data_IF_722039033197
#
_entry.id   IF_722039033197
#
_cell.length_a   1.000
_cell.length_b   1.000
_cell.length_c   1.000
_cell.angle_alpha   90.00
_cell.angle_beta   90.00
_cell.angle_gamma   90.00
#
_symmetry.space_group_name_H-M   'P 1'
#
loop_
_entity.id
_entity.type
_entity.pdbx_description
1 polymer ?
#
# COMPACT_ATOMS: atom_id res chain seq x y z
N UNK A 1 7.56 -17.80 28.30
CA UNK A 1 7.25 -16.43 28.52
C UNK A 1 8.56 -15.47 27.68
N UNK A 2 9.83 -15.70 27.92
CA UNK A 2 10.45 -14.84 27.15
C UNK A 2 10.77 -15.35 25.53
N UNK A 3 9.83 -16.28 24.94
CA UNK A 3 9.45 -16.70 23.52
C UNK A 3 8.28 -15.72 23.01
N UNK A 4 7.52 -15.38 23.59
CA UNK A 4 6.54 -14.78 23.15
C UNK A 4 6.47 -13.65 23.18
N UNK A 5 7.50 -12.79 24.66
CA UNK A 5 7.81 -11.63 24.65
C UNK A 5 8.61 -11.26 23.25
N UNK A 6 9.60 -12.25 22.68
CA UNK A 6 10.55 -12.06 21.78
C UNK A 6 9.39 -11.90 20.37
N UNK A 7 8.69 -12.81 20.23
CA UNK A 7 8.15 -13.10 19.21
C UNK A 7 7.43 -11.62 18.87
N UNK A 8 6.20 -11.22 20.16
CA UNK A 8 5.16 -10.07 20.02
C UNK A 8 6.49 -9.10 19.89
N UNK A 9 7.74 -8.43 20.03
CA UNK A 9 8.69 -7.99 20.09
C UNK A 9 9.21 -7.84 17.81
N UNK A 10 9.28 -9.05 17.88
CA UNK A 10 9.68 -9.40 16.32
C UNK A 10 8.77 -9.05 15.82
N UNK A 11 7.06 -8.94 15.91
CA UNK A 11 6.69 -8.91 15.01
C UNK A 11 5.89 -7.55 14.57
N UNK A 12 5.95 -6.83 15.51
CA UNK A 12 5.37 -5.11 16.01
C UNK A 12 6.53 -4.46 16.18
N UNK A 13 7.87 -4.59 16.83
CA UNK A 13 8.75 -3.15 16.93
C UNK A 13 9.99 -3.27 16.04
N UNK A 14 10.03 -4.35 15.16
CA UNK A 14 10.40 -3.84 13.59
C UNK A 14 10.11 -2.97 12.88
N UNK A 15 10.94 -1.80 12.37
CA UNK A 15 10.77 -0.91 11.29
C UNK A 15 10.76 -1.69 9.72
N UNK A 16 9.55 -1.65 8.90
CA UNK A 16 10.23 -1.73 7.63
C UNK A 16 10.62 -0.42 6.85
N UNK A 17 10.46 0.89 7.68
CA UNK A 17 10.89 2.32 7.11
C UNK A 17 10.70 3.14 8.16
N UNK A 18 11.51 3.78 8.10
CA UNK A 18 12.09 4.92 9.83
C UNK A 18 11.15 6.37 8.92
N UNK A 19 10.50 6.93 10.09
CA UNK A 19 9.69 8.38 10.08
C UNK A 19 10.81 8.60 9.74
N UNK A 20 10.71 10.00 9.45
CA UNK A 20 11.68 11.23 8.94
C UNK A 20 11.39 12.00 10.21
N UNK A 21 12.41 12.08 10.90
CA UNK A 21 12.71 12.73 12.40
C UNK A 21 11.41 14.17 12.58
N UNK A 22 10.63 14.47 13.54
CA UNK A 22 9.78 14.98 14.06
C UNK A 22 8.14 14.90 13.82
N UNK A 23 8.19 13.88 12.59
CA UNK A 23 6.85 13.42 11.86
C UNK A 23 5.87 12.51 12.49
N UNK A 24 6.38 12.25 13.94
CA UNK A 24 5.50 11.59 14.41
C UNK A 24 4.66 11.75 15.90
N UNK A 25 3.22 12.40 16.24
CA UNK A 25 2.34 12.58 17.11
C UNK A 25 2.09 11.15 17.86
N UNK A 26 2.50 11.11 19.05
CA UNK A 26 1.49 10.21 19.84
C UNK A 26 0.48 10.69 19.74
N UNK A 27 -0.87 10.02 19.59
CA UNK A 27 -2.30 10.22 19.77
C UNK A 27 -2.35 9.66 21.23
N UNK A 28 -3.29 10.67 22.03
CA UNK A 28 -3.84 10.31 23.35
C UNK A 28 -5.34 10.76 22.42
N UNK A 29 -5.53 10.72 21.82
CA UNK A 29 -7.36 10.83 21.24
C UNK A 29 -7.61 9.14 21.20
N UNK A 30 -9.12 8.75 21.63
CA UNK A 30 -9.42 7.67 21.37
C UNK A 30 -9.84 8.18 20.33
N UNK A 31 -9.06 7.15 19.02
CA UNK A 31 -9.44 6.94 17.78
C UNK A 31 -11.05 6.77 17.70
N UNK A 32 -11.44 6.96 16.71
CA UNK A 32 -13.16 6.51 17.11
C UNK A 32 -13.48 5.34 16.89
N UNK A 33 -14.09 4.93 17.62
CA UNK A 33 -14.66 3.01 17.81
C UNK A 33 -15.42 2.63 16.51
N UNK A 34 -14.98 3.39 15.44
CA UNK A 34 -15.77 2.90 14.31
C UNK A 34 -15.33 2.59 13.28
N UNK A 35 -14.18 1.78 13.91
CA UNK A 35 -13.14 0.74 13.60
C UNK A 35 -13.09 -0.32 14.55
N UNK A 36 -14.26 -1.06 14.74
CA UNK A 36 -14.35 -2.55 15.79
C UNK A 36 -13.81 -3.24 15.91
N UNK A 37 -13.04 -3.57 14.30
CA UNK A 37 -12.18 -5.08 13.67
C UNK A 37 -10.66 -4.77 14.94
N UNK A 38 -10.50 -3.53 14.78
CA UNK A 38 -9.13 -3.58 15.19
C UNK A 38 -8.92 -3.30 16.82
N UNK A 39 -9.90 -2.70 17.55
CA UNK A 39 -9.84 -3.18 19.01
C UNK A 39 -10.31 -4.77 19.41
N UNK A 40 -11.14 -5.50 18.28
CA UNK A 40 -11.39 -6.77 18.62
C UNK A 40 -10.11 -7.81 18.51
N UNK A 41 -9.13 -7.04 17.15
CA UNK A 41 -8.46 -7.77 16.76
C UNK A 41 -7.15 -8.04 17.61
N UNK A 42 -7.05 -6.86 18.34
CA UNK A 42 -6.00 -6.51 19.66
C UNK A 42 -6.48 -7.17 20.83
N UNK A 43 -8.14 -7.41 21.51
CA UNK A 43 -8.20 -8.07 21.99
C UNK A 43 -8.25 -9.50 21.84
N UNK A 44 -8.09 -10.04 21.15
CA UNK A 44 -8.47 -11.47 20.59
C UNK A 44 -6.54 -11.63 21.02
N UNK A 45 -5.63 -11.16 19.91
CA UNK A 45 -4.11 -11.10 19.47
C UNK A 45 -3.68 -11.22 21.10
N UNK A 46 -4.25 -10.84 22.01
CA UNK A 46 -3.47 -10.77 23.70
C UNK A 46 -4.29 -11.56 24.24
N UNK A 47 -5.26 -12.36 23.83
CA UNK A 47 -5.74 -13.45 25.18
C UNK A 47 -4.76 -14.49 25.37
N UNK A 48 -3.90 -15.01 24.22
CA UNK A 48 -3.04 -16.23 24.29
C UNK A 48 -1.87 -15.25 25.20
N UNK A 49 -1.74 -14.41 25.15
CA UNK A 49 -0.47 -13.79 25.91
C UNK A 49 -1.11 -13.71 27.79
N UNK A 50 -2.58 -13.48 27.72
CA UNK A 50 -3.14 -13.82 28.57
C UNK A 50 -2.80 -14.87 29.66
N UNK A 51 -3.22 -16.02 28.76
CA UNK A 51 -3.14 -17.32 29.50
C UNK A 51 -1.98 -18.13 29.66
N UNK A 52 -0.77 -17.38 28.92
CA UNK A 52 0.25 -17.60 29.44
C UNK A 52 0.73 -17.57 30.66
N UNK A 53 0.76 -15.98 30.63
CA UNK A 53 0.95 -15.46 32.21
C UNK A 53 0.02 -15.21 33.18
N UNK A 54 -0.92 -16.25 32.61
CA UNK A 54 -2.10 -16.60 33.89
C UNK A 54 -1.86 -17.05 34.86
N UNK A 55 -0.69 -18.03 35.01
CA UNK A 55 0.06 -18.80 36.03
C UNK A 55 0.71 -17.96 36.77
N UNK A 56 1.11 -16.91 36.95
CA UNK A 56 1.69 -16.04 37.84
C UNK A 56 0.99 -15.21 38.38
N UNK A 57 -0.67 -15.21 38.17
CA UNK A 57 -1.55 -14.50 38.68
C UNK A 57 -1.74 -13.31 37.82
N UNK A 58 -3.35 -12.35 38.15
CA UNK A 58 -4.07 -11.67 37.07
C UNK A 58 -3.00 -10.50 36.82
N UNK A 59 -2.98 -10.27 38.67
CA UNK A 59 -2.40 -8.94 38.65
C UNK A 59 -0.78 -8.61 37.36
N UNK A 60 0.65 -10.09 37.62
CA UNK A 60 1.56 -10.19 36.59
C UNK A 60 0.85 -10.50 35.18
N UNK A 61 0.37 -10.89 35.42
CA UNK A 61 -0.05 -10.66 33.29
C UNK A 61 -0.71 -9.65 32.91
N UNK A 62 -1.55 -8.70 33.89
CA UNK A 62 -1.93 -7.70 33.27
C UNK A 62 -0.45 -6.44 33.36
N UNK A 63 0.58 -6.77 34.27
CA UNK A 63 1.84 -6.33 34.05
C UNK A 63 2.68 -6.21 32.87
N UNK A 64 2.90 -7.29 33.05
CA UNK A 64 3.25 -7.95 31.29
C UNK A 64 3.01 -7.47 30.72
N UNK A 65 1.24 -7.43 30.27
CA UNK A 65 0.73 -7.16 28.95
C UNK A 65 1.08 -5.60 28.98
N UNK A 66 0.59 -4.74 29.68
CA UNK A 66 0.85 -3.76 29.58
C UNK A 66 2.19 -3.47 29.26
N UNK A 67 3.26 -4.08 29.71
CA UNK A 67 4.94 -3.20 29.39
C UNK A 67 4.84 -4.07 28.06
N UNK A 68 4.41 -5.24 27.48
CA UNK A 68 4.65 -5.06 25.79
C UNK A 68 3.82 -4.45 25.27
N UNK A 69 2.83 -4.09 25.73
CA UNK A 69 1.95 -3.25 24.58
C UNK A 69 2.46 -1.74 24.81
N UNK A 70 3.25 -1.33 25.61
CA UNK A 70 3.38 0.32 25.88
C UNK A 70 4.83 0.08 24.95
N UNK A 71 5.30 -1.08 25.12
CA UNK A 71 6.74 -0.63 24.43
C UNK A 71 6.42 -1.43 23.02
N UNK A 72 5.47 -1.80 22.71
CA UNK A 72 5.09 -2.13 21.06
C UNK A 72 4.55 -1.04 20.68
N UNK A 73 3.73 -0.52 21.01
CA UNK A 73 2.96 0.87 20.55
C UNK A 73 4.32 2.08 20.71
N UNK A 74 4.54 2.40 21.70
CA UNK A 74 5.49 3.16 21.59
C UNK A 74 6.83 3.20 20.62
N UNK A 75 7.43 1.49 20.18
CA UNK A 75 8.08 2.03 19.06
C UNK A 75 7.83 1.73 18.25
N UNK A 76 6.54 1.63 17.74
CA UNK A 76 5.62 2.53 16.36
C UNK A 76 5.91 3.89 16.00
N UNK A 77 6.41 4.51 17.37
CA UNK A 77 6.60 5.92 16.69
C UNK A 77 7.15 6.39 15.56
N UNK A 78 8.18 5.36 14.89
CA UNK A 78 9.33 5.84 14.55
C UNK A 78 9.58 4.83 12.84
N UNK A 79 7.77 4.19 13.31
CA UNK A 79 8.35 2.95 11.97
C UNK A 79 6.21 3.45 11.08
N UNK A 80 6.97 3.93 9.87
CA UNK A 80 5.78 4.27 8.97
C UNK A 80 4.84 3.52 9.12
N UNK A 81 3.74 3.86 8.52
CA UNK A 81 2.56 3.31 8.09
C UNK A 81 2.28 2.41 9.91
N UNK A 82 2.46 2.73 10.84
CA UNK A 82 2.34 2.38 11.69
C UNK A 82 1.64 3.51 13.14
N UNK A 83 0.44 3.38 13.52
CA UNK A 83 -0.38 4.46 14.57
C UNK A 83 -0.22 4.34 15.79
N UNK A 84 0.67 3.91 16.50
CA UNK A 84 0.27 3.84 17.78
C UNK A 84 -1.09 4.78 18.53
N UNK A 85 -1.80 3.77 19.10
CA UNK A 85 -2.57 4.86 20.20
C UNK A 85 -2.39 4.07 21.67
N UNK A 86 -3.54 4.83 22.48
CA UNK A 86 -3.48 4.45 24.11
C UNK A 86 -4.68 3.24 23.48
N UNK A 87 -5.40 3.77 22.78
CA UNK A 87 -6.63 2.31 22.55
C UNK A 87 -5.97 1.24 22.19
N UNK A 88 -5.25 1.09 21.72
CA UNK A 88 -4.25 -0.10 21.14
C UNK A 88 -3.17 -0.90 22.90
N UNK A 89 -3.55 -0.06 23.57
CA UNK A 89 -2.47 -0.76 24.87
C UNK A 89 -3.86 -0.77 25.80
N UNK A 90 -4.69 -0.65 26.15
CA UNK A 90 -5.99 -0.76 26.23
C UNK A 90 -6.72 -1.89 25.96
N UNK A 91 -6.96 -2.04 24.52
CA UNK A 91 -7.37 -3.48 23.93
C UNK A 91 -6.72 -4.43 24.15
N UNK A 92 -5.20 -4.42 24.19
CA UNK A 92 -4.93 -5.53 24.34
C UNK A 92 -3.89 -5.80 25.55
N UNK A 93 -4.46 -4.82 26.61
CA UNK A 93 -4.39 -5.11 28.38
C UNK A 93 -5.57 -5.94 28.08
N UNK A 94 -6.36 -5.65 28.13
CA UNK A 94 -7.83 -6.18 28.06
C UNK A 94 -8.02 -7.74 28.03
N UNK A 95 -7.39 -8.17 26.22
CA UNK A 95 -7.07 -9.12 25.59
C UNK A 95 -6.30 -9.88 26.72
N UNK A 96 -5.57 -9.38 27.64
CA UNK A 96 -4.34 -10.30 28.34
C UNK A 96 -5.01 -10.42 29.77
N UNK A 97 -6.11 -9.75 29.76
CA UNK A 97 -6.34 -9.98 31.20
C UNK A 97 -8.00 -11.26 31.17
N UNK A 98 -8.75 -10.79 30.08
CA UNK A 98 -9.49 -11.73 29.47
C UNK A 98 -8.89 -13.30 29.86
N UNK A 99 -7.91 -13.74 28.94
CA UNK A 99 -6.95 -14.69 28.91
C UNK A 99 -6.49 -14.92 30.25
N UNK A 100 -5.83 -14.18 31.30
CA UNK A 100 -5.82 -14.58 32.58
C UNK A 100 -6.26 -15.42 33.03
N UNK A 101 -8.03 -14.40 33.16
CA UNK A 101 -8.92 -14.88 33.75
C UNK A 101 -9.17 -16.26 33.46
N UNK A 102 -9.32 -16.95 32.11
CA UNK A 102 -9.48 -17.78 31.32
C UNK A 102 -8.66 -19.08 32.09
N UNK A 103 -6.91 -18.97 31.84
CA UNK A 103 -6.52 -19.88 32.50
C UNK A 103 -6.76 -20.22 34.08
N UNK A 104 -7.15 -19.39 35.15
CA UNK A 104 -7.32 -19.27 36.25
C UNK A 104 -8.62 -19.68 36.65
N UNK A 105 -9.36 -19.91 35.25
CA UNK A 105 -10.76 -20.04 35.92
C UNK A 105 -10.50 -21.71 35.57
N UNK A 106 -10.06 -22.05 34.24
CA UNK A 106 -10.10 -23.43 33.54
C UNK A 106 -8.53 -24.23 34.00
N UNK A 107 -7.77 -23.43 35.07
CA UNK A 107 -6.31 -24.37 35.58
C UNK A 107 -5.68 -24.47 34.38
N UNK A 108 -5.41 -23.98 33.18
CA UNK A 108 -4.76 -24.03 32.14
C UNK A 108 -3.29 -24.21 32.03
N UNK A 109 -2.50 -25.52 32.37
CA UNK A 109 -0.84 -25.70 32.13
C UNK A 109 -0.88 -25.51 31.06
N UNK A 110 0.46 -24.85 30.81
CA UNK A 110 0.66 -24.67 29.11
C UNK A 110 1.07 -26.48 29.05
N UNK A 111 0.12 -27.26 28.17
CA UNK A 111 0.59 -28.72 28.08
C UNK A 111 1.93 -28.61 26.82
N UNK A 112 3.23 -29.70 27.41
CA UNK A 112 4.04 -29.88 26.58
C UNK A 112 3.01 -30.66 25.31
N UNK A 113 2.87 -29.45 24.19
CA UNK A 113 2.67 -29.96 22.85
C UNK A 113 3.06 -30.66 22.05
N UNK A 114 3.01 -31.99 21.72
CA UNK A 114 3.82 -32.92 20.93
C UNK A 114 3.09 -32.37 19.50
N UNK A 115 4.13 -31.90 18.74
CA UNK A 115 4.23 -31.56 17.46
C UNK A 115 3.37 -33.11 16.49
N UNK A 116 2.33 -33.41 15.94
CA UNK A 116 1.98 -34.62 15.00
C UNK A 116 2.33 -34.69 13.70
N UNK A 117 2.36 -35.28 12.92
CA UNK A 117 2.79 -35.07 11.68
C UNK A 117 1.93 -34.52 10.81
N UNK A 118 0.28 -34.60 11.22
CA UNK A 118 -0.19 -34.27 10.46
C UNK A 118 -0.72 -32.43 10.78
N UNK A 119 -0.04 -31.56 11.96
CA UNK A 119 0.11 -30.56 12.49
C UNK A 119 1.15 -29.70 11.68
N UNK A 120 2.51 -30.72 11.36
CA UNK A 120 3.42 -30.34 10.84
C UNK A 120 3.24 -30.39 8.93
N UNK A 121 2.62 -30.70 8.62
CA UNK A 121 2.45 -30.98 7.36
C UNK A 121 1.24 -30.20 6.81
N UNK A 122 0.48 -29.11 8.29
CA UNK A 122 -0.36 -28.41 8.24
C UNK A 122 0.36 -27.09 8.32
N UNK A 123 1.43 -26.85 8.84
CA UNK A 123 2.23 -26.00 9.09
C UNK A 123 2.67 -25.37 7.91
N UNK A 124 3.66 -26.25 7.42
CA UNK A 124 4.45 -26.27 5.59
C UNK A 124 3.42 -25.77 4.51
N UNK A 125 2.35 -26.27 4.49
CA UNK A 125 0.96 -25.69 3.25
C UNK A 125 0.80 -24.81 3.93
N UNK A 126 0.36 -24.12 5.38
CA UNK A 126 0.49 -22.32 5.51
C UNK A 126 1.48 -21.69 5.36
N UNK A 127 2.69 -22.47 5.59
CA UNK A 127 4.25 -21.67 5.16
C UNK A 127 3.99 -21.29 3.10
N UNK A 128 3.30 -22.55 2.76
CA UNK A 128 3.42 -21.88 1.46
C UNK A 128 2.88 -21.01 0.72
N UNK A 129 1.51 -21.06 1.84
CA UNK A 129 -0.08 -20.33 1.28
C UNK A 129 0.48 -19.01 1.87
N UNK A 130 1.66 -18.74 3.00
CA UNK A 130 1.86 -17.42 3.44
C UNK A 130 2.69 -17.00 2.69
N UNK A 131 3.90 -17.45 1.91
CA UNK A 131 4.59 -17.14 1.00
C UNK A 131 4.37 -17.12 -0.61
N UNK A 132 2.78 -17.80 -0.98
CA UNK A 132 2.28 -17.15 -2.06
C UNK A 132 1.35 -15.59 -1.73
N UNK A 133 1.02 -15.87 -0.70
CA UNK A 133 -0.03 -14.73 -0.21
C UNK A 133 0.98 -12.97 0.08
N UNK A 134 2.00 -13.50 0.49
CA UNK A 134 3.02 -12.04 0.10
C UNK A 134 3.87 -12.00 -1.34
N UNK A 135 3.88 -12.70 -1.55
CA UNK A 135 4.18 -12.79 -3.01
C UNK A 135 2.89 -11.99 -4.33
N UNK A 136 1.58 -12.12 -4.03
CA UNK A 136 0.53 -11.24 -4.35
C UNK A 136 0.52 -10.26 -4.03
N UNK A 137 1.27 -9.72 -2.94
CA UNK A 137 1.06 -8.14 -2.00
C UNK A 137 2.23 -7.62 -2.84
N UNK A 138 3.35 -8.13 -3.28
CA UNK A 138 4.60 -7.40 -3.13
C UNK A 138 5.38 -7.63 -5.06
N UNK A 139 3.95 -8.28 -5.80
CA UNK A 139 4.50 -8.56 -7.45
C UNK A 139 4.41 -7.46 -7.85
N UNK A 140 4.32 -6.60 -7.61
CA UNK A 140 3.99 -5.11 -8.46
C UNK A 140 5.22 -4.07 -7.68
N UNK A 141 6.28 -3.58 -7.89
CA UNK A 141 7.14 -2.99 -8.51
C UNK A 141 6.61 -1.53 -8.42
N UNK A 142 7.32 -0.58 -8.26
CA UNK A 142 7.32 0.75 -8.74
C UNK A 142 7.53 0.96 -9.78
N UNK A 143 7.06 1.56 -10.78
CA UNK A 143 7.91 2.08 -11.91
C UNK A 143 8.95 3.37 -11.85
N UNK A 144 10.08 3.08 -12.11
CA UNK A 144 11.15 4.31 -11.75
C UNK A 144 10.78 4.79 -13.21
N UNK A 145 10.24 4.26 -14.54
CA UNK A 145 10.52 5.18 -15.45
C UNK A 145 10.25 6.43 -15.86
N UNK A 146 9.28 7.18 -14.62
CA UNK A 146 9.57 8.80 -14.49
C UNK A 146 10.80 9.40 -13.92
N UNK A 147 11.68 8.66 -13.63
CA UNK A 147 12.77 8.96 -12.91
C UNK A 147 14.29 7.96 -13.84
N UNK A 148 14.14 7.01 -14.49
CA UNK A 148 15.28 6.69 -15.16
C UNK A 148 15.01 6.10 -16.24
N UNK A 149 13.71 6.22 -17.30
CA UNK A 149 13.81 6.27 -18.42
C UNK A 149 13.74 7.52 -19.41
N UNK A 150 14.04 7.58 -20.73
CA UNK A 150 13.48 8.45 -21.80
C UNK A 150 12.16 8.86 -21.95
N UNK A 151 11.03 9.58 -21.25
CA UNK A 151 10.18 9.81 -21.35
C UNK A 151 9.40 9.22 -22.48
N UNK A 152 8.24 7.87 -21.85
CA UNK A 152 7.67 7.17 -22.68
C UNK A 152 5.78 7.35 -22.65
N UNK A 153 5.09 7.10 -23.74
CA UNK A 153 3.79 6.96 -23.89
C UNK A 153 3.38 5.63 -22.84
N UNK A 154 3.09 5.87 -21.99
CA UNK A 154 2.45 4.41 -21.12
C UNK A 154 1.27 3.95 -21.03
N UNK A 155 0.67 5.32 -21.58
CA UNK A 155 -0.78 4.49 -22.18
C UNK A 155 -1.45 5.59 -23.05
N UNK A 156 -2.05 4.56 -24.00
CA UNK A 156 -3.10 5.49 -24.75
C UNK A 156 -4.64 4.82 -25.37
N UNK A 157 -5.45 5.21 -24.75
CA UNK A 157 -6.94 4.69 -24.72
C UNK A 157 -7.67 6.21 -25.99
N UNK A 158 -7.90 5.31 -27.06
CA UNK A 158 -8.57 6.31 -27.61
C UNK A 158 -9.88 6.21 -27.77
N UNK A 159 -10.42 5.15 -27.39
CA UNK A 159 -12.12 4.82 -26.66
C UNK A 159 -12.83 4.42 -28.34
N UNK A 160 -12.09 4.66 -29.42
CA UNK A 160 -12.74 4.30 -30.61
C UNK A 160 -13.09 3.33 -30.90
N UNK A 161 -13.38 1.99 -30.31
CA UNK A 161 -13.62 1.03 -30.39
C UNK A 161 -15.16 0.86 -30.97
N UNK A 162 -15.77 -0.05 -31.96
CA UNK A 162 -17.39 0.39 -31.58
C UNK A 162 -18.42 -0.40 -31.27
N UNK A 163 -17.92 -1.37 -30.43
CA UNK A 163 -19.12 -2.12 -29.19
C UNK A 163 -17.50 -2.98 -28.88
N UNK A 164 -18.37 -3.78 -27.37
CA UNK A 164 -17.88 -4.37 -26.40
C UNK A 164 -17.28 -3.40 -25.46
N UNK A 165 -16.95 -4.18 -24.20
CA UNK A 165 -16.47 -3.97 -22.86
C UNK A 165 -15.29 -3.85 -22.94
N UNK A 166 -14.53 -3.93 -23.84
CA UNK A 166 -12.32 -3.77 -24.18
C UNK A 166 -12.04 -2.32 -24.68
N UNK A 167 -11.29 -1.97 -23.57
CA UNK A 167 -10.37 -0.71 -23.76
C UNK A 167 -9.15 -1.37 -24.73
N UNK A 168 -8.52 -0.49 -25.81
CA UNK A 168 -7.54 -1.39 -26.33
C UNK A 168 -6.57 -0.12 -25.55
N UNK A 169 -5.37 -0.46 -25.79
CA UNK A 169 -4.19 0.22 -25.64
C UNK A 169 -3.14 0.35 -26.49
N UNK A 170 -3.02 1.76 -27.18
CA UNK A 170 -2.01 2.27 -28.41
C UNK A 170 -0.80 2.80 -27.90
N UNK A 171 -0.35 2.58 -26.74
CA UNK A 171 0.85 2.68 -26.41
C UNK A 171 1.95 1.82 -27.07
N UNK A 172 1.74 0.85 -26.51
CA UNK A 172 2.30 -1.04 -27.22
C UNK A 172 2.63 -1.18 -25.87
N UNK A 173 2.24 -1.02 -24.65
CA UNK A 173 1.90 -1.72 -23.44
C UNK A 173 1.22 -2.65 -23.02
N UNK A 174 0.46 -3.23 -23.83
CA UNK A 174 -0.27 -3.95 -23.59
C UNK A 174 -1.31 -3.46 -22.00
N UNK A 175 -1.76 -2.09 -21.97
CA UNK A 175 -2.29 -1.60 -20.87
C UNK A 175 -4.26 -1.33 -21.21
N UNK A 176 -4.26 -2.32 -21.77
CA UNK A 176 -5.68 -3.05 -22.07
C UNK A 176 -6.63 -2.95 -20.92
N UNK A 177 -7.68 -2.09 -21.10
CA UNK A 177 -8.92 -1.96 -19.66
C UNK A 177 -9.95 -2.52 -20.04
N UNK A 178 -11.05 -2.79 -19.23
CA UNK A 178 -12.52 -2.92 -19.35
C UNK A 178 -13.58 -1.89 -18.61
N UNK A 179 -14.45 -1.81 -19.24
CA UNK A 179 -15.41 -1.34 -19.62
C UNK A 179 -16.31 -2.04 -18.36
N UNK A 180 -17.01 -1.36 -17.02
CA UNK A 180 -17.41 -2.00 -15.87
C UNK A 180 -19.10 -2.28 -16.50
N UNK A 181 -19.84 -1.69 -17.42
CA UNK A 181 -20.50 -1.56 -18.34
C UNK A 181 -20.24 -1.54 -20.10
N UNK A 182 -21.60 -1.98 -20.75
CA UNK A 182 -20.99 -1.34 -22.45
C UNK A 182 -21.24 0.18 -22.27
N UNK A 183 -20.40 1.02 -23.08
CA UNK A 183 -21.26 2.23 -22.92
C UNK A 183 -21.45 2.49 -23.99
N UNK A 184 -22.38 3.34 -24.29
CA UNK A 184 -22.39 4.49 -25.09
C UNK A 184 -21.46 5.21 -25.85
N UNK A 185 -21.28 5.41 -27.36
CA UNK A 185 -20.05 5.80 -28.04
C UNK A 185 -20.59 7.12 -28.91
N UNK A 186 -20.46 7.78 -28.91
CA UNK A 186 -20.52 8.94 -29.63
C UNK A 186 -19.48 9.83 -30.56
N UNK A 187 -19.31 10.83 -31.32
CA UNK A 187 -19.01 11.56 -32.02
C UNK A 187 -17.85 12.10 -30.68
N UNK A 188 -16.50 11.46 -30.99
CA UNK A 188 -15.36 12.45 -29.85
C UNK A 188 -15.25 13.61 -30.60
N UNK A 189 -13.98 14.66 -29.89
CA UNK A 189 -12.86 15.22 -30.60
C UNK A 189 -12.04 14.76 -31.39
N UNK A 190 -11.48 13.33 -31.42
CA UNK A 190 -10.61 12.65 -32.06
C UNK A 190 -11.21 10.96 -32.22
N UNK A 191 -12.11 10.99 -33.38
CA UNK A 191 -12.92 10.13 -33.45
C UNK A 191 -13.80 9.94 -32.72
N UNK A 192 -14.32 8.69 -31.89
CA UNK A 192 -15.28 8.26 -30.92
C UNK A 192 -15.16 8.75 -29.44
N UNK A 193 -15.87 9.12 -28.52
CA UNK A 193 -15.90 9.26 -27.37
C UNK A 193 -16.70 8.00 -26.94
N UNK A 194 -16.61 7.82 -25.65
CA UNK A 194 -17.02 6.88 -24.13
C UNK A 194 -17.81 7.62 -23.88
N UNK A 195 -19.38 7.32 -23.15
CA UNK A 195 -20.12 8.11 -22.47
C UNK A 195 -20.15 7.12 -21.03
N UNK A 196 -19.70 8.50 -20.21
CA UNK A 196 -19.63 7.45 -19.11
C UNK A 196 -21.11 8.47 -17.64
N UNK A 197 -21.63 7.29 -17.27
CA UNK A 197 -23.15 7.55 -16.54
C UNK A 197 -23.17 7.74 -15.05
N UNK A 198 -21.89 8.43 -14.39
CA UNK A 198 -21.56 8.44 -13.40
C UNK A 198 -21.77 7.29 -12.65
N UNK A 199 -21.79 5.72 -13.39
CA UNK A 199 -21.88 4.56 -12.97
C UNK A 199 -20.83 3.67 -13.73
N UNK A 200 -20.75 4.31 -14.88
CA UNK A 200 -19.63 3.07 -15.70
C UNK A 200 -18.84 3.85 -15.33
N UNK A 201 -17.39 3.10 -15.67
CA UNK A 201 -15.70 3.16 -15.72
C UNK A 201 -14.98 2.52 -16.11
N UNK A 202 -13.84 2.96 -16.60
CA UNK A 202 -12.56 1.45 -16.99
C UNK A 202 -11.70 1.62 -15.98
N UNK A 203 -11.84 -0.10 -15.85
CA UNK A 203 -10.90 -0.68 -14.75
C UNK A 203 -9.94 -1.17 -15.50
N UNK A 204 -8.28 -0.94 -14.86
CA UNK A 204 -6.83 -1.35 -15.79
C UNK A 204 -6.05 -1.77 -14.55
N UNK A 205 -6.93 -2.82 -13.38
CA UNK A 205 -6.77 -3.35 -12.17
C UNK A 205 -5.52 -2.69 -11.98
N UNK A 206 -4.31 -3.79 -11.34
CA UNK A 206 -3.90 -3.00 -10.61
C UNK A 206 -2.24 -3.21 -11.77
N UNK A 207 -2.09 -2.36 -11.87
CA UNK A 207 -0.74 -1.86 -13.03
C UNK A 207 0.64 -1.55 -12.78
N UNK A 208 1.47 -2.40 -13.12
CA UNK A 208 2.79 -1.95 -12.32
C UNK A 208 3.94 -0.89 -13.47
N UNK A 209 2.89 -0.66 -14.83
CA UNK A 209 2.44 0.50 -15.73
C UNK A 209 2.68 1.59 -15.14
N UNK A 210 1.76 1.46 -14.68
CA UNK A 210 1.00 3.36 -14.09
C UNK A 210 1.36 3.45 -12.82
N UNK A 211 2.34 2.65 -12.53
CA UNK A 211 3.24 2.98 -11.00
C UNK A 211 4.38 3.86 -11.19
N UNK A 212 3.47 5.57 -11.62
CA UNK A 212 4.65 6.15 -11.77
C UNK A 212 5.29 6.90 -10.81
N UNK A 213 6.83 7.21 -10.31
CA UNK A 213 7.12 8.07 -9.26
C UNK A 213 8.05 9.16 -9.70
N UNK A 214 7.92 9.52 -10.55
CA UNK A 214 8.92 10.55 -11.19
C UNK A 214 8.16 11.69 -12.54
N UNK A 215 8.59 11.89 -13.29
CA UNK A 215 8.09 13.08 -13.95
C UNK A 215 6.79 12.45 -14.43
N UNK A 216 5.36 13.20 -14.94
CA UNK A 216 4.08 12.39 -15.33
C UNK A 216 3.43 13.34 -16.03
N UNK A 217 2.57 12.93 -17.36
CA UNK A 217 1.68 14.04 -17.94
C UNK A 217 0.60 13.03 -17.93
N UNK A 218 -0.60 13.51 -17.24
CA UNK A 218 -1.63 12.97 -17.65
C UNK A 218 -2.69 14.15 -19.04
N UNK A 219 -2.86 13.32 -19.99
CA UNK A 219 -4.10 14.28 -21.06
C UNK A 219 -5.35 13.21 -20.60
N UNK A 220 -6.88 14.30 -21.14
CA UNK A 220 -8.03 13.36 -22.29
C UNK A 220 -8.37 14.65 -22.21
N UNK A 221 -9.29 14.34 -23.72
CA UNK A 221 -10.59 15.26 -24.17
C UNK A 221 -11.48 14.76 -23.02
N UNK A 222 -12.70 15.86 -22.60
CA UNK A 222 -13.52 15.56 -21.50
C UNK A 222 -15.07 17.01 -21.92
N UNK A 223 -16.21 16.03 -21.99
CA UNK A 223 -17.40 16.66 -22.11
C UNK A 223 -18.46 16.55 -20.70
N UNK A 224 -18.13 17.28 -19.71
CA UNK A 224 -18.98 16.72 -18.50
C UNK A 224 -20.40 16.85 -18.49
N UNK A 225 -21.62 16.26 -18.67
CA UNK A 225 -22.86 16.55 -18.57
C UNK A 225 -23.93 16.57 -17.26
N UNK A 226 -22.85 16.68 -16.31
CA UNK A 226 -23.21 16.72 -14.43
C UNK A 226 -21.88 16.59 -14.21
N UNK A 227 -22.02 17.30 -12.69
CA UNK A 227 -20.91 17.22 -11.96
C UNK A 227 -21.29 16.37 -10.78
N UNK A 228 -20.52 15.21 -9.73
CA UNK A 228 -21.00 14.77 -8.79
C UNK A 228 -20.57 15.76 -7.58
N UNK A 229 -21.42 15.02 -6.25
CA UNK A 229 -20.91 16.37 -5.05
C UNK A 229 -19.57 16.99 -5.07
N UNK A 230 -19.01 16.60 -5.03
CA UNK A 230 -17.23 17.41 -4.96
C UNK A 230 -16.20 16.12 -6.24
N UNK A 231 -15.42 16.13 -6.34
CA UNK A 231 -14.68 15.57 -7.29
C UNK A 231 -15.34 14.61 -8.38
N UNK A 232 -14.88 14.83 -9.95
CA UNK A 232 -15.25 14.41 -10.76
C UNK A 232 -13.85 13.53 -11.66
N UNK A 233 -13.81 12.72 -11.22
CA UNK A 233 -12.49 11.84 -11.53
C UNK A 233 -12.32 11.36 -12.89
N UNK A 234 -11.58 12.05 -13.58
CA UNK A 234 -11.28 11.66 -15.53
C UNK A 234 -10.09 10.10 -15.27
N UNK A 235 -8.76 10.45 -14.54
CA UNK A 235 -8.24 9.45 -14.03
C UNK A 235 -7.61 9.37 -12.97
N UNK A 236 -7.70 8.22 -12.11
CA UNK A 236 -7.59 7.93 -10.99
C UNK A 236 -6.77 6.92 -10.27
N UNK A 237 -5.39 7.25 -9.76
CA UNK A 237 -4.86 5.57 -8.76
C UNK A 237 -4.56 5.94 -7.24
N UNK A 238 -5.55 6.73 -6.99
CA UNK A 238 -5.58 7.11 -5.55
C UNK A 238 -6.29 6.54 -4.98
N UNK A 239 -4.92 5.67 -3.67
CA UNK A 239 -5.67 4.98 -2.89
C UNK A 239 -5.08 5.71 -1.55
N UNK A 240 -5.71 5.71 -0.13
CA UNK A 240 -4.92 5.84 0.80
C UNK A 240 -4.08 7.68 0.84
N UNK A 241 -4.46 8.61 0.35
CA UNK A 241 -3.60 9.88 -0.09
C UNK A 241 -2.68 9.24 -0.96
N UNK A 242 -2.38 8.00 -1.77
CA UNK A 242 -0.92 8.44 -2.46
C UNK A 242 -1.85 7.95 -4.06
N UNK A 243 -0.86 8.05 -4.75
CA UNK A 243 -0.74 8.16 -6.35
C UNK A 243 -1.10 9.48 -6.55
N UNK A 244 -1.75 9.38 -7.91
CA UNK A 244 -2.11 10.44 -8.52
C UNK A 244 -3.42 10.47 -9.04
N UNK A 245 -4.50 12.01 -9.11
CA UNK A 245 -5.59 12.11 -9.60
C UNK A 245 -5.58 13.20 -11.00
N UNK A 246 -6.21 13.34 -12.24
CA UNK A 246 -6.88 13.92 -12.65
C UNK A 246 -8.04 13.77 -12.84
N UNK A 247 -8.47 15.22 -12.13
CA UNK A 247 -10.15 15.32 -12.28
C UNK A 247 -10.72 16.81 -12.63
N UNK A 248 -11.93 17.05 -12.29
CA UNK A 248 -12.73 18.16 -12.01
C UNK A 248 -12.95 18.52 -10.93
N UNK A 249 -12.95 19.66 -10.30
CA UNK A 249 -13.23 19.71 -8.70
C UNK A 249 -13.50 20.91 -8.44
N UNK A 250 -13.98 21.01 -6.78
CA UNK A 250 -14.54 22.52 -6.30
C UNK A 250 -13.91 22.65 -5.10
N UNK A 251 -13.17 22.29 -4.98
CA UNK A 251 -12.13 22.74 -3.83
C UNK A 251 -12.09 23.79 -3.14
N UNK A 252 -11.65 24.71 -4.28
CA UNK A 252 -11.48 26.11 -4.59
C UNK A 252 -12.22 27.06 -5.09
N UNK A 253 -13.71 26.85 -5.25
CA UNK A 253 -14.42 27.81 -5.36
C UNK A 253 -15.58 27.09 -6.29
N UNK A 254 -15.09 27.69 -7.68
CA UNK A 254 -15.75 27.32 -9.01
C UNK A 254 -14.94 26.00 -9.65
N UNK A 255 -15.65 25.07 -10.18
CA UNK A 255 -15.48 23.88 -10.69
C UNK A 255 -14.11 24.11 -12.07
N UNK A 256 -13.09 23.61 -11.57
CA UNK A 256 -11.69 23.73 -12.65
C UNK A 256 -11.18 22.34 -12.48
N UNK A 257 -10.11 22.30 -13.43
CA UNK A 257 -9.35 21.36 -12.91
C UNK A 257 -8.58 20.90 -11.76
N UNK A 258 -8.36 19.79 -11.64
CA UNK A 258 -7.45 19.36 -10.28
C UNK A 258 -6.48 18.11 -11.27
N UNK A 259 -5.65 18.04 -10.47
CA UNK A 259 -4.29 17.35 -10.78
C UNK A 259 -3.59 17.14 -9.09
N UNK A 260 -3.56 16.59 -8.87
CA UNK A 260 -3.31 15.97 -7.36
C UNK A 260 -2.59 14.64 -7.59
N UNK A 261 -1.28 15.17 -6.42
CA UNK A 261 -0.73 13.61 -6.10
C UNK A 261 -0.10 14.06 -4.46
N UNK A 262 0.60 12.95 -4.37
CA UNK A 262 1.51 13.31 -3.09
C UNK A 262 3.07 12.73 -3.26
N UNK A 263 3.29 13.65 -2.06
CA UNK A 263 4.91 13.74 -2.51
C UNK A 263 5.53 12.48 -1.48
N UNK A 264 7.17 12.23 -1.46
CA UNK A 264 7.23 10.64 -1.23
C UNK A 264 7.05 10.73 0.94
N UNK A 265 6.54 11.81 1.45
CA UNK A 265 5.83 10.85 2.67
C UNK A 265 4.16 11.49 2.57
N UNK A 266 3.63 11.30 1.63
CA UNK A 266 2.37 11.30 1.64
C UNK A 266 1.68 12.77 1.91
N UNK A 267 2.34 13.89 1.76
CA UNK A 267 1.60 15.22 1.73
C UNK A 267 1.14 15.46 0.67
N UNK A 268 0.03 15.91 0.23
CA UNK A 268 -0.82 16.25 -0.54
C UNK A 268 0.18 17.93 -1.48
N UNK A 269 0.07 17.38 -2.87
CA UNK A 269 0.45 18.62 -3.80
C UNK A 269 -0.46 18.34 -4.85
N UNK A 270 -0.83 19.80 -4.71
CA UNK A 270 -1.83 19.97 -5.73
C UNK A 270 -2.18 21.31 -6.72
N UNK A 271 -2.58 20.78 -8.03
CA UNK A 271 -2.30 21.90 -8.79
C UNK A 271 -4.40 22.30 -8.78
N UNK A 272 -4.73 23.51 -8.93
CA UNK A 272 -6.32 23.66 -9.59
C UNK A 272 -5.61 24.38 -10.70
N UNK A 273 -7.24 24.63 -11.51
CA UNK A 273 -7.17 25.20 -12.73
C UNK A 273 -7.42 27.05 -11.76
N UNK A 274 -7.19 27.63 -13.57
CA UNK A 274 -7.88 29.05 -12.92
C UNK A 274 -9.40 29.26 -13.92
N UNK A 275 -9.33 28.66 -14.27
CA UNK A 275 -10.79 28.58 -15.63
C UNK A 275 -11.74 28.03 -14.98
N UNK A 276 -13.10 28.21 -15.05
CA UNK A 276 -14.15 27.14 -14.87
C UNK A 276 -14.67 26.85 -15.72
N UNK A 277 -14.87 25.89 -15.40
CA UNK A 277 -15.60 24.62 -16.75
C UNK A 277 -16.79 24.40 -16.96
N UNK A 278 -17.82 24.35 -17.82
CA UNK A 278 -18.79 24.92 -18.08
C UNK A 278 -19.27 23.35 -18.38
N UNK A 279 -20.60 22.62 -18.42
CA UNK A 279 -21.00 21.51 -18.50
C UNK A 279 -21.37 21.42 -20.53
N UNK A 280 -21.21 20.75 -20.52
CA UNK A 280 -21.82 20.01 -22.13
C UNK A 280 -20.89 20.96 -23.10
N UNK A 281 -19.50 21.26 -22.85
CA UNK A 281 -18.19 22.08 -23.52
C UNK A 281 -17.27 20.99 -23.56
N UNK A 282 -16.53 20.80 -24.76
CA UNK A 282 -15.65 20.07 -24.91
C UNK A 282 -13.89 20.81 -24.29
N UNK A 283 -13.22 20.27 -23.46
CA UNK A 283 -11.93 20.89 -23.47
C UNK A 283 -11.05 19.79 -23.69
N UNK A 284 -9.83 20.23 -23.40
CA UNK A 284 -8.56 18.96 -23.61
C UNK A 284 -7.66 20.19 -22.21
N UNK A 285 -7.59 18.67 -21.14
CA UNK A 285 -7.56 19.12 -19.86
C UNK A 285 -6.34 18.20 -19.59
N UNK A 286 -5.28 18.80 -19.27
CA UNK A 286 -4.03 18.15 -19.11
C UNK A 286 -3.16 18.46 -17.61
N UNK A 287 -2.91 17.49 -16.89
CA UNK A 287 -1.92 17.36 -15.81
C UNK A 287 -0.50 17.28 -15.98
N UNK A 288 0.44 18.17 -15.46
CA UNK A 288 1.91 17.86 -15.99
C UNK A 288 2.50 18.19 -14.57
N UNK A 289 3.31 17.13 -13.95
CA UNK A 289 4.31 16.98 -13.03
C UNK A 289 5.76 16.47 -13.21
N UNK A 290 6.53 17.89 -13.09
CA UNK A 290 8.06 18.06 -13.41
C UNK A 290 8.57 17.87 -12.26
N UNK A 291 9.10 16.62 -12.21
CA UNK A 291 9.61 15.57 -10.91
C UNK A 291 11.22 17.03 -10.59
N UNK A 292 11.82 17.15 -11.41
CA UNK A 292 13.41 17.54 -11.97
C UNK A 292 12.95 18.98 -11.70
N UNK A 293 12.12 19.58 -12.39
CA UNK A 293 11.60 21.19 -12.05
C UNK A 293 11.26 21.24 -10.83
N UNK A 294 10.49 20.58 -9.75
CA UNK A 294 10.04 20.46 -9.19
C UNK A 294 8.70 21.18 -9.13
N UNK A 295 7.82 20.89 -10.56
CA UNK A 295 6.61 21.81 -11.28
C UNK A 295 5.25 21.31 -11.39
N UNK A 296 4.65 21.78 -11.00
CA UNK A 296 2.99 21.21 -11.00
C UNK A 296 2.02 22.13 -11.67
N UNK A 297 1.54 21.58 -13.06
CA UNK A 297 1.14 22.75 -13.62
C UNK A 297 0.23 22.30 -14.27
N UNK A 298 -1.01 22.61 -14.60
CA UNK A 298 -2.58 21.98 -15.70
C UNK A 298 -2.42 23.41 -16.46
N UNK A 299 -2.83 22.78 -17.86
CA UNK A 299 -3.01 23.12 -19.29
C UNK A 299 -4.91 23.13 -19.44
N UNK A 300 -5.29 24.01 -19.66
CA UNK A 300 -7.19 24.05 -20.59
C UNK A 300 -6.78 24.02 -21.86
N UNK A 301 -7.07 23.60 -22.74
CA UNK A 301 -6.88 23.64 -24.34
C UNK A 301 -5.40 24.34 -24.49
N UNK A 302 -4.62 23.43 -24.28
CA UNK A 302 -3.47 24.02 -24.60
C UNK A 302 -2.70 24.91 -23.93
N UNK A 303 -3.30 25.29 -23.40
CA UNK A 303 -2.80 27.04 -22.92
C UNK A 303 -2.63 26.58 -21.22
N UNK A 304 -1.66 27.62 -20.56
CA UNK A 304 -1.18 27.01 -18.84
C UNK A 304 -2.32 27.53 -18.53
N UNK A 305 -3.02 27.02 -17.57
CA UNK A 305 -4.20 27.14 -16.56
C UNK A 305 -4.03 27.04 -15.24
N UNK A 306 -2.72 27.63 -14.27
CA UNK A 306 -2.61 27.31 -13.14
C UNK A 306 -3.27 28.51 -12.44
N UNK A 307 -3.95 27.81 -11.29
CA UNK A 307 -4.16 28.22 -10.55
C UNK A 307 -4.04 28.44 -8.99
N UNK A 308 -4.84 28.08 -7.97
CA UNK A 308 -4.32 27.71 -6.62
C UNK A 308 -3.24 26.68 -6.65
N UNK A 309 -1.96 26.41 -5.41
CA UNK A 309 -1.09 25.56 -5.28
C UNK A 309 -1.43 24.92 -3.91
N UNK A 310 -1.86 23.45 -3.70
CA UNK A 310 -1.68 23.44 -2.12
C UNK A 310 -0.32 22.45 -2.09
N UNK A 311 0.37 22.43 -0.65
CA UNK A 311 1.64 21.98 -0.64
C UNK A 311 2.74 22.79 -1.21
N UNK A 312 3.59 22.59 -1.31
CA UNK A 312 4.96 22.51 -2.17
C UNK A 312 4.93 21.52 -3.02
N UNK A 313 5.32 21.83 -4.34
CA UNK A 313 5.71 20.63 -5.05
C UNK A 313 7.12 19.90 -4.83
N UNK A 314 7.13 18.73 -4.44
CA UNK A 314 8.46 18.03 -4.56
C UNK A 314 9.13 16.90 -5.51
N UNK A 315 10.25 17.10 -5.82
CA UNK A 315 11.11 16.50 -6.47
C UNK A 315 10.79 14.97 -7.01
N UNK A 316 10.08 14.26 -5.59
CA UNK A 316 9.58 12.72 -5.73
C UNK A 316 8.39 12.80 -5.60
N UNK A 317 7.81 12.08 -6.42
CA UNK A 317 5.99 11.83 -5.74
C UNK A 317 5.47 10.32 -5.56
N UNK A 318 4.75 9.67 -4.69
CA UNK A 318 4.80 8.53 -4.21
C UNK A 318 3.19 7.94 -5.17
N UNK A 319 4.03 6.63 -5.64
CA UNK A 319 3.00 6.12 -6.31
C UNK A 319 2.09 5.42 -5.76
N UNK A 320 0.96 4.43 -6.26
CA UNK A 320 0.06 3.63 -5.18
C UNK A 320 -0.05 2.30 -6.08
N UNK A 321 -0.05 1.25 -5.09
CA UNK A 321 -0.77 0.53 -5.56
C UNK A 321 -2.01 0.05 -5.80
N UNK A 322 -2.88 1.01 -6.08
CA UNK A 322 -4.49 0.63 -6.44
C UNK A 322 -4.79 0.56 -7.57
N UNK A 323 -6.19 0.42 -8.03
CA UNK A 323 -6.98 -0.01 -9.05
C UNK A 323 -6.64 1.48 -9.72
N UNK A 324 -6.08 1.12 -11.16
CA UNK A 324 -6.37 2.36 -12.23
C UNK A 324 -7.70 2.47 -13.01
N UNK A 325 -7.82 3.53 -12.73
CA UNK A 325 -9.01 3.65 -13.05
C UNK A 325 -9.48 4.99 -14.31
N UNK A 326 -10.62 4.63 -15.31
CA UNK A 326 -10.80 6.27 -16.08
C UNK A 326 -12.47 6.42 -15.86
N UNK A 327 -13.08 7.83 -15.37
CA UNK A 327 -14.22 7.61 -15.32
C UNK A 327 -14.74 7.44 -13.65
N UNK A 328 -13.88 7.26 -12.84
CA UNK A 328 -13.88 6.85 -11.46
C UNK A 328 -12.82 7.24 -10.27
N UNK A 329 -12.88 7.46 -9.44
CA UNK A 329 -12.65 7.56 -8.39
C UNK A 329 -12.18 6.37 -7.68
N UNK A 330 -10.17 6.13 -7.55
CA UNK A 330 -10.29 4.46 -7.25
C UNK A 330 -10.64 4.07 -5.57
N UNK A 331 -10.42 4.77 -5.08
CA UNK A 331 -11.13 4.88 -3.38
C UNK A 331 -12.76 5.00 -3.36
N UNK A 332 -13.31 5.38 -4.22
CA UNK A 332 -14.67 6.03 -3.38
C UNK A 332 -15.88 6.04 -4.99
N UNK A 333 -17.41 5.87 -5.06
CA UNK A 333 -17.57 5.84 -5.84
C UNK A 333 -18.86 6.92 -5.75
N UNK A 334 -18.51 8.07 -4.80
CA UNK A 334 -19.35 9.17 -5.06
C UNK A 334 -18.83 10.01 -6.39
N UNK A 335 -17.86 9.85 -6.32
CA UNK A 335 -16.96 10.98 -7.17
C UNK A 335 -16.33 10.48 -9.08
N UNK A 336 -17.62 10.06 -9.48
CA UNK A 336 -17.14 9.39 -10.75
C UNK A 336 -17.77 9.91 -11.48
N UNK A 337 -17.50 10.04 -12.98
CA UNK A 337 -17.28 11.14 -13.93
C UNK A 337 -18.70 10.65 -14.77
N UNK A 338 -19.47 11.71 -15.18
CA UNK A 338 -20.86 12.14 -15.94
C UNK A 338 -20.28 12.48 -17.15
N UNK A 339 -20.65 12.14 -18.44
CA UNK A 339 -20.19 12.79 -19.80
C UNK A 339 -19.29 12.19 -20.47
N UNK A 340 -18.88 12.66 -21.41
CA UNK A 340 -17.84 12.19 -22.36
C UNK A 340 -16.57 12.03 -22.33
N UNK A 341 -15.94 10.97 -22.06
CA UNK A 341 -13.95 11.05 -22.23
C UNK A 341 -13.60 10.57 -23.59
N UNK A 342 -13.07 11.13 -24.04
CA UNK A 342 -12.04 10.59 -25.33
C UNK A 342 -10.37 11.15 -25.39
N UNK A 343 -9.76 10.19 -26.39
CA UNK A 343 -8.09 10.69 -26.13
C UNK A 343 -7.28 10.51 -24.95
N UNK A 344 -7.59 9.26 -23.94
CA UNK A 344 -6.86 9.01 -22.69
C UNK A 344 -5.39 8.95 -22.56
N UNK A 345 -4.23 9.78 -22.53
CA UNK A 345 -3.28 9.27 -22.76
C UNK A 345 -2.29 9.60 -21.22
N UNK A 346 -1.21 8.68 -20.78
CA UNK A 346 -0.31 8.97 -19.46
C UNK A 346 0.96 8.76 -20.48
N UNK A 347 2.06 9.54 -19.85
CA UNK A 347 3.17 9.64 -19.73
C UNK A 347 4.30 9.60 -19.19
N UNK A 348 5.06 9.04 -18.97
CA UNK A 348 6.46 9.08 -17.60
C UNK A 348 7.31 10.18 -17.69
N UNK A 349 6.66 11.55 -18.42
CA UNK A 349 7.79 12.42 -18.53
C UNK A 349 6.71 14.14 -18.82
N UNK A 350 7.19 14.84 -18.52
CA UNK A 350 6.58 16.30 -18.71
C UNK A 350 6.68 16.94 -19.92
N UNK A 351 5.24 16.75 -20.36
CA UNK A 351 5.06 17.42 -21.45
C UNK A 351 5.51 18.85 -21.97
N UNK A 352 6.17 19.51 -22.68
CA UNK A 352 6.28 21.09 -23.16
C UNK A 352 4.89 21.38 -23.25
N UNK A 353 4.46 22.70 -23.36
CA UNK A 353 3.30 23.65 -24.26
C UNK A 353 3.37 23.25 -25.34
N UNK A 354 4.40 22.95 -26.22
CA UNK A 354 4.27 22.79 -27.53
C UNK A 354 4.05 21.53 -27.76
N UNK A 355 4.44 20.70 -27.21
CA UNK A 355 3.98 18.79 -26.74
C UNK A 355 2.34 19.02 -26.83
N UNK A 356 2.03 19.26 -25.84
CA UNK A 356 0.48 19.26 -25.61
C UNK A 356 -0.03 20.03 -26.11
N UNK A 357 0.42 21.12 -27.29
CA UNK A 357 -0.60 21.51 -28.61
C UNK A 357 -0.72 20.73 -29.16
N UNK A 358 0.19 19.76 -29.93
CA UNK A 358 0.64 18.94 -30.82
C UNK A 358 -0.27 17.85 -30.14
N UNK A 359 0.03 17.18 -28.96
CA UNK A 359 -1.25 16.33 -28.65
C UNK A 359 -2.53 16.41 -28.97
N UNK A 360 -2.59 17.24 -28.40
CA UNK A 360 -4.68 18.15 -28.72
C UNK A 360 -4.80 17.63 -30.45
N UNK A 361 -4.35 17.81 -31.19
CA UNK A 361 -4.13 17.94 -32.73
C UNK A 361 -3.80 16.88 -33.01
N UNK A 362 -3.72 16.00 -32.44
CA UNK A 362 -2.77 14.19 -32.95
C UNK A 362 -2.12 14.24 -33.26
N UNK A 363 -1.40 15.37 -33.28
CA UNK A 363 0.31 15.15 -33.56
C UNK A 363 1.17 14.39 -32.91
N UNK A 364 2.28 13.93 -33.69
CA UNK A 364 3.51 13.12 -33.11
C UNK A 364 4.07 13.85 -31.95
N UNK A 365 4.69 13.33 -30.81
CA UNK A 365 5.36 14.25 -29.94
C UNK A 365 6.77 13.77 -30.05
N UNK A 366 7.94 14.24 -30.54
CA UNK A 366 9.31 13.82 -30.36
C UNK A 366 8.98 13.53 -29.01
N UNK A 367 10.04 12.23 -28.09
CA UNK A 367 10.69 11.56 -26.75
C UNK A 367 11.67 12.61 -26.63
N UNK A 368 11.87 13.24 -25.33
CA UNK A 368 12.85 13.76 -24.78
C UNK A 368 14.13 13.01 -24.49
N UNK A 369 15.49 12.95 -25.17
CA UNK A 369 16.47 12.45 -24.67
C UNK A 369 16.92 12.99 -23.22
N UNK A 370 16.71 12.00 -22.31
CA UNK A 370 17.37 12.62 -20.50
C UNK A 370 18.76 11.96 -20.52
N UNK A 371 19.21 12.74 -19.54
CA UNK A 371 20.67 12.07 -19.16
C UNK A 371 20.05 11.60 -17.72
N UNK A 372 20.60 10.67 -16.89
CA UNK A 372 20.16 10.08 -15.71
C UNK A 372 20.71 11.04 -14.79
N UNK A 373 19.94 11.69 -13.70
CA UNK A 373 20.53 12.17 -11.92
C UNK A 373 19.84 11.14 -11.63
N UNK A 374 21.05 10.62 -10.90
CA UNK A 374 20.76 9.84 -9.75
C UNK A 374 20.40 10.61 -8.56
N UNK A 375 19.44 11.57 -8.17
CA UNK A 375 19.57 11.89 -7.01
C UNK A 375 18.98 11.03 -6.02
N UNK A 376 19.90 10.97 -4.99
CA UNK A 376 19.48 10.46 -3.63
C UNK A 376 18.82 11.32 -2.81
N UNK A 377 17.42 10.93 -2.47
CA UNK A 377 16.50 11.87 -1.36
C UNK A 377 16.53 10.74 -0.09
N UNK A 378 16.59 12.21 0.53
CA UNK A 378 16.07 11.53 2.22
C UNK A 378 15.17 10.75 2.73
N UNK A 379 13.65 10.81 1.78
CA UNK A 379 12.88 10.49 2.49
C UNK A 379 11.99 9.63 1.24
N UNK A 380 12.76 9.55 0.27
CA UNK A 380 11.88 8.04 -0.49
C UNK A 380 11.40 7.51 0.13
N UNK A 381 9.94 6.74 0.51
CA UNK A 381 9.74 5.85 1.02
C UNK A 381 9.53 5.18 0.34
N UNK A 382 10.49 3.70 0.28
CA UNK A 382 10.45 2.84 -0.47
C UNK A 382 9.49 1.64 -0.08
N UNK A 383 8.84 1.82 1.08
CA UNK A 383 7.77 0.95 1.41
C UNK A 383 6.29 1.30 1.64
N UNK A 384 5.64 0.46 1.71
CA UNK A 384 4.12 0.76 1.10
C UNK A 384 3.33 0.46 2.37
N UNK A 385 2.09 0.75 2.49
CA UNK A 385 1.42 0.54 3.98
C UNK A 385 0.74 -1.09 4.16
N UNK A 386 1.23 -2.02 2.95
CA UNK A 386 0.46 -3.35 3.11
C UNK A 386 1.83 -4.10 3.29
N UNK A 387 3.13 -3.25 3.14
CA UNK A 387 4.37 -3.77 4.04
C UNK A 387 4.61 -3.81 5.23
N UNK A 388 4.13 -3.32 5.98
CA UNK A 388 3.83 -3.06 7.94
C UNK A 388 3.38 -4.31 8.39
N UNK A 389 2.69 -5.62 7.61
CA UNK A 389 2.58 -6.92 8.11
C UNK A 389 3.92 -7.68 8.03
N UNK A 390 4.62 -7.07 6.96
CA UNK A 390 6.21 -7.89 6.57
C UNK A 390 6.82 -8.25 7.80
N UNK A 391 6.76 -7.75 9.10
CA UNK A 391 7.76 -8.22 10.34
C UNK A 391 6.46 -9.63 11.04
N UNK A 392 5.16 -9.14 11.13
CA UNK A 392 4.21 -10.15 11.75
C UNK A 392 4.30 -10.96 10.64
N UNK A 393 4.46 -11.32 9.34
CA UNK A 393 4.71 -12.54 8.48
C UNK A 393 5.99 -13.14 8.52
N UNK A 394 6.88 -12.54 8.46
CA UNK A 394 8.43 -12.96 8.83
C UNK A 394 8.73 -13.73 10.15
N UNK A 395 7.65 -13.35 11.32
CA UNK A 395 7.95 -14.05 12.68
C UNK A 395 7.02 -15.34 12.48
N UNK A 396 5.76 -15.25 11.84
CA UNK A 396 4.69 -16.04 11.91
C UNK A 396 5.36 -16.94 10.81
N UNK A 397 6.23 -16.92 9.91
CA UNK A 397 6.91 -18.02 8.88
C UNK A 397 7.82 -18.75 9.71
N UNK A 398 8.52 -18.36 10.54
CA UNK A 398 9.73 -18.73 11.01
C UNK A 398 9.14 -19.94 12.16
N UNK A 399 7.77 -19.33 13.16
CA UNK A 399 6.80 -20.27 13.64
C UNK A 399 6.68 -21.18 13.17
N UNK A 400 5.90 -21.03 11.90
CA UNK A 400 5.62 -22.55 10.89
C UNK A 400 6.42 -23.10 10.65
N UNK A 401 7.53 -22.55 9.99
CA UNK A 401 8.59 -23.57 9.64
C UNK A 401 9.31 -24.20 10.73
N UNK A 402 9.58 -24.09 11.65
CA UNK A 402 10.07 -24.63 12.79
C UNK A 402 9.07 -25.57 13.49
N UNK A 403 7.50 -25.59 13.43
CA UNK A 403 6.73 -26.41 13.72
C UNK A 403 6.53 -27.54 12.85
N UNK A 404 6.86 -27.57 11.43
CA UNK A 404 7.10 -28.46 10.16
C UNK A 404 8.19 -29.05 10.62
N UNK A 405 9.51 -28.34 10.99
CA UNK A 405 10.36 -29.19 11.01
C UNK A 405 10.40 -30.15 11.81
N UNK A 406 10.28 -29.58 13.40
CA UNK A 406 10.26 -30.29 14.36
C UNK A 406 9.04 -31.78 14.37
N UNK A 407 8.14 -31.57 13.65
CA UNK A 407 7.05 -33.28 13.37
C UNK A 407 7.35 -33.46 12.70
N UNK A 408 7.93 -32.88 11.29
CA UNK A 408 8.53 -34.34 10.42
C UNK A 408 9.93 -35.10 10.22
N UNK A 409 11.03 -34.11 11.11
CA UNK A 409 11.79 -34.28 11.55
C UNK A 409 11.94 -34.34 13.37
N UNK A 410 11.62 -35.42 14.14
CA UNK A 410 11.64 -35.28 15.33
C UNK A 410 13.15 -35.21 16.05
N UNK A 411 14.10 -35.85 15.28
CA UNK A 411 15.63 -36.48 15.71
C UNK A 411 16.43 -34.80 15.49
N UNK A 412 16.15 -33.47 15.00
CA UNK A 412 16.73 -32.78 14.53
C UNK A 412 17.24 -32.11 15.78
N UNK A 413 18.23 -31.33 15.04
CA UNK A 413 19.22 -30.59 15.94
C UNK A 413 19.02 -28.73 15.98
N UNK A 414 18.74 -28.04 16.76
CA UNK A 414 18.38 -26.61 17.07
C UNK A 414 19.02 -25.51 16.10
N UNK A 415 20.73 -25.40 16.04
CA UNK A 415 20.91 -25.09 14.83
C UNK A 415 20.41 -25.17 13.58
N UNK A 416 20.30 -25.79 13.42
CA UNK A 416 19.71 -26.62 11.66
C UNK A 416 18.38 -25.63 11.60
N UNK A 417 17.51 -25.80 12.46
CA UNK A 417 16.07 -25.16 12.43
C UNK A 417 16.18 -23.81 12.28
N UNK A 418 16.59 -23.19 13.25
CA UNK A 418 17.15 -21.99 12.92
C UNK A 418 17.77 -21.13 11.97
N UNK A 419 18.75 -21.93 11.16
CA UNK A 419 19.38 -21.98 10.22
C UNK A 419 18.01 -22.04 8.71
N UNK A 420 16.75 -23.08 8.75
CA UNK A 420 15.82 -23.17 8.13
C UNK A 420 14.86 -21.94 8.46
N UNK A 421 14.53 -21.85 9.20
CA UNK A 421 13.33 -20.51 10.04
C UNK A 421 14.10 -18.82 9.25
N UNK A 422 15.57 -19.14 9.36
CA UNK A 422 16.11 -17.63 8.80
C UNK A 422 16.08 -17.75 6.84
N UNK A 423 16.77 -18.93 6.63
CA UNK A 423 16.39 -19.47 5.07
C UNK A 423 14.99 -18.94 4.61
N UNK A 424 13.94 -19.35 5.47
CA UNK A 424 12.59 -18.80 4.82
C UNK A 424 12.29 -17.66 5.10
N UNK A 425 12.84 -16.30 6.13
CA UNK A 425 13.02 -15.22 5.67
C UNK A 425 13.71 -14.53 4.65
N UNK A 426 15.10 -15.38 4.09
CA UNK A 426 15.21 -14.89 3.08
C UNK A 426 14.34 -14.71 2.05
N UNK A 427 13.80 -16.08 1.79
CA UNK A 427 12.43 -16.31 0.61
C UNK A 427 11.52 -15.12 0.67
N UNK A 428 11.19 -14.50 1.79
CA UNK A 428 10.62 -13.38 1.92
C UNK A 428 11.26 -11.90 1.16
N UNK A 429 12.75 -12.02 1.39
CA UNK A 429 13.21 -11.11 0.17
C UNK A 429 13.49 -11.00 -1.12
N UNK A 430 13.33 -12.33 -1.41
CA UNK A 430 13.28 -12.68 -2.62
C UNK A 430 11.95 -12.06 -3.60
N UNK A 431 11.19 -11.83 -2.76
CA UNK A 431 9.82 -11.59 -3.31
C UNK A 431 9.39 -10.39 -3.04
N UNK A 432 10.04 -9.33 -1.92
CA UNK A 432 9.84 -8.36 -1.08
C UNK A 432 10.93 -7.51 -1.66
N UNK A 433 11.81 -7.39 -1.79
CA UNK A 433 13.72 -6.67 -1.90
C UNK A 433 13.42 -5.66 -2.83
N UNK A 434 13.10 -5.45 -3.95
CA UNK A 434 13.05 -4.36 -4.84
C UNK A 434 12.34 -2.75 -4.31
N UNK A 435 11.65 -3.29 -3.48
CA UNK A 435 10.22 -2.45 -2.65
C UNK A 435 10.71 -2.05 -1.55
N UNK A 436 11.86 -2.79 -0.38
CA UNK A 436 12.50 -2.05 0.82
C UNK A 436 13.47 -1.69 0.68
N UNK A 437 14.07 -0.41 2.28
CA UNK A 437 14.79 0.12 2.24
C UNK A 437 15.67 -1.17 2.54
N UNK A 438 17.18 -0.79 2.18
CA UNK A 438 18.36 -2.22 2.44
C UNK A 438 18.44 -2.52 3.77
N UNK A 439 18.46 -2.19 4.68
CA UNK A 439 18.30 -2.22 6.05
C UNK A 439 17.22 -3.76 6.16
N UNK A 440 16.68 -3.69 5.32
CA UNK A 440 15.10 -4.42 5.71
C UNK A 440 15.69 -6.12 4.94
N UNK A 441 16.84 -6.24 4.10
CA UNK A 441 17.35 -7.25 3.58
C UNK A 441 18.03 -7.86 4.79
N UNK A 442 18.43 -7.81 5.97
CA UNK A 442 18.96 -8.36 6.94
C UNK A 442 17.87 -9.08 8.39
N UNK A 443 17.40 -7.76 8.64
CA UNK A 443 16.00 -7.90 9.11
C UNK A 443 15.07 -8.77 9.48
N UNK A 444 14.49 -8.94 7.93
CA UNK A 444 13.27 -9.80 7.79
C UNK A 444 13.44 -11.45 8.37
N UNK A 445 14.97 -11.40 7.68
CA UNK A 445 14.85 -13.35 7.87
C UNK A 445 15.71 -13.05 9.48
N UNK A 446 16.19 -12.33 10.29
CA UNK A 446 16.76 -12.18 11.62
C UNK A 446 15.21 -12.16 12.08
N UNK A 447 13.54 -11.52 11.66
CA UNK A 447 12.74 -11.79 12.38
C UNK A 447 12.07 -12.96 12.51
N UNK A 448 12.11 -13.68 11.40
CA UNK A 448 12.02 -15.43 10.99
C UNK A 448 12.61 -16.25 12.08
N UNK A 449 13.88 -15.88 12.01
CA UNK A 449 14.69 -16.75 13.24
C UNK A 449 14.71 -16.04 13.85
N UNK A 450 14.14 -15.29 15.03
CA UNK A 450 13.63 -15.25 16.11
C UNK A 450 12.27 -15.86 16.56
N UNK A 451 11.29 -15.93 15.10
CA UNK A 451 10.49 -16.56 15.41
C UNK A 451 10.45 -18.45 15.72
N UNK A 452 11.21 -18.81 14.85
CA UNK A 452 11.67 -20.20 14.90
C UNK A 452 12.28 -20.79 16.34
N UNK A 453 13.24 -19.38 16.45
CA UNK A 453 13.98 -19.61 17.97
C UNK A 453 12.72 -19.91 19.37
N UNK A 454 11.78 -19.07 18.90
CA UNK A 454 10.43 -18.70 20.01
C UNK A 454 10.08 -20.44 20.00
N UNK A 455 10.12 -21.21 19.03
CA UNK A 455 9.37 -22.63 19.01
C UNK A 455 10.49 -23.29 19.48
N UNK A 456 11.87 -23.22 19.20
CA UNK A 456 13.13 -23.99 19.97
C UNK A 456 13.13 -23.96 21.28
N UNK A 457 13.11 -22.55 21.78
CA UNK A 457 13.17 -22.22 23.24
C UNK A 457 11.74 -23.18 24.01
N UNK A 458 10.29 -23.17 23.58
CA UNK A 458 9.50 -23.81 23.85
C UNK A 458 8.93 -24.86 24.27
N UNK A 459 9.73 -26.03 23.36
CA UNK A 459 10.05 -27.12 23.24
C UNK A 459 11.23 -27.85 24.11
N UNK A 460 11.97 -26.91 24.14
CA UNK A 460 12.68 -27.28 25.58
C UNK A 460 12.81 -27.29 26.44
N UNK A 461 11.58 -27.04 27.43
CA UNK A 461 11.46 -26.94 28.78
C UNK A 461 11.51 -28.45 28.97
N UNK A 462 12.43 -28.69 30.14
CA UNK A 462 12.12 -29.78 30.73
C UNK A 462 10.95 -30.26 31.37
N UNK A 463 10.08 -31.13 31.43
CA UNK A 463 8.89 -31.45 32.11
C UNK A 463 9.76 -31.80 33.55
N UNK A 464 9.05 -31.16 34.81
CA UNK A 464 9.51 -31.00 36.30
C UNK A 464 9.88 -32.84 36.85
N UNK A 465 9.57 -33.43 35.49
CA UNK A 465 9.39 -34.63 35.65
C UNK A 465 10.96 -35.35 35.48
N UNK A 466 11.68 -34.62 34.99
CA UNK A 466 13.85 -34.99 35.10
C UNK A 466 14.23 -34.89 35.84
N UNK A 467 13.61 -33.81 36.70
CA UNK A 467 14.48 -33.42 37.74
C UNK A 467 14.68 -34.57 38.99
N UNK A 468 14.08 -35.43 38.94
CA UNK A 468 13.94 -36.98 40.01
C UNK A 468 14.03 -38.21 39.27
N UNK A 469 15.16 -38.00 38.47
CA UNK A 469 15.51 -39.48 37.95
C UNK A 469 17.49 -39.51 38.20
#
# INVERSE_FOLDING_TARGET
>A
MLPVIFLVFAATAIPIEFRPLGGANFSFAFKDFSVVSDVIANIIGYIPIGIIFGEFGLLRACFFATLISTFSETSQLIIMHRYPGVSDVISNVSGATLGALVSLRWTIRSPAIRISRWNAIFAALLTVALILYVWTLSSDPISSRGTSSPGTLEALWKLDENSGRTVLDFSGHEMTGKFSKEPIRLNGMMGNAAVFDGTNYIDFGHSTVLRLAGNMTITAWIKSSSYPVDDAAIVSQLQNDRGYQLDTTIDRGSRTIGFKLTDACGNLMSRYGATSLALNTWYHVVGVYNAAAQTLDVYLNGELDNGFLLGSVSGVQRSSRGLVYVGRRSDSKQFNFSGSIDDVRIYSFALTKSQIAAVMHAGVIQVPTVNHASNSFHCGSLSDNEDKELPGIAATLGVLVALACIGIWPSYQWPILLGISFAAGLLLLTVTAPNLPAFNTWMLPLVSLAGGASVAASVRRPGKHDLYS
#
